data_IF_032737906891
#
_entry.id   IF_032737906891
#
_cell.length_a   1.000
_cell.length_b   1.000
_cell.length_c   1.000
_cell.angle_alpha   90.00
_cell.angle_beta   90.00
_cell.angle_gamma   90.00
#
_symmetry.space_group_name_H-M   'P 1'
#
loop_
_entity.id
_entity.type
_entity.pdbx_description
1 polymer ?
#
# COMPACT_ATOMS: atom_id res chain seq x y z
N UNK A 1 -1.25 -4.08 8.30
CA UNK A 1 -1.96 -5.08 7.79
C UNK A 1 -3.56 -4.71 6.62
N UNK A 2 -3.51 -5.53 5.47
CA UNK A 2 -4.50 -5.66 4.99
C UNK A 2 -5.86 -6.47 5.94
N UNK A 3 -5.46 -6.84 5.92
CA UNK A 3 -6.71 -8.24 6.73
C UNK A 3 -6.32 -8.12 8.11
N UNK A 4 -6.71 -8.15 9.23
CA UNK A 4 -6.23 -8.82 10.56
C UNK A 4 -6.52 -7.33 11.93
N UNK A 5 -6.83 -7.63 12.86
CA UNK A 5 -6.94 -6.54 13.76
C UNK A 5 -6.12 -6.66 15.29
N UNK A 6 -6.81 -6.41 16.28
CA UNK A 6 -5.88 -6.56 17.59
C UNK A 6 -6.86 -7.77 18.24
N UNK A 7 -7.51 -8.61 17.59
CA UNK A 7 -8.25 -9.95 18.22
C UNK A 7 -7.64 -11.10 17.16
N UNK A 8 -6.31 -10.91 16.11
CA UNK A 8 -5.91 -11.66 15.34
C UNK A 8 -5.14 -12.44 16.39
N UNK A 9 -4.93 -13.94 16.19
CA UNK A 9 -4.49 -14.55 17.02
C UNK A 9 -4.09 -15.89 15.98
N UNK A 10 -3.37 -16.76 16.10
CA UNK A 10 -3.14 -17.89 15.57
C UNK A 10 -4.21 -18.90 15.40
N UNK A 11 -4.96 -18.88 16.12
CA UNK A 11 -6.30 -19.65 16.16
C UNK A 11 -7.67 -19.42 15.73
N UNK A 12 -7.62 -17.71 14.90
CA UNK A 12 -8.41 -17.38 13.73
C UNK A 12 -7.48 -16.99 12.92
N UNK A 13 -6.61 -16.78 12.36
CA UNK A 13 -5.86 -16.47 11.29
C UNK A 13 -6.21 -16.83 10.20
N UNK A 14 -6.68 -18.05 10.06
CA UNK A 14 -7.62 -19.25 8.86
C UNK A 14 -9.04 -18.30 8.41
N UNK A 15 -9.54 -17.22 9.68
CA UNK A 15 -10.72 -16.78 9.28
C UNK A 15 -10.98 -15.51 8.53
N UNK A 16 -10.06 -14.75 8.90
CA UNK A 16 -9.16 -13.31 8.58
C UNK A 16 -9.17 -13.06 6.97
N UNK A 17 -8.59 -13.91 6.39
CA UNK A 17 -8.21 -14.02 5.06
C UNK A 17 -9.13 -14.61 4.42
N UNK A 18 -9.61 -13.93 2.98
CA UNK A 18 -10.15 -15.09 2.17
C UNK A 18 -9.22 -16.36 1.20
N UNK A 19 -10.20 -17.42 1.47
CA UNK A 19 -9.29 -18.49 1.25
C UNK A 19 -8.24 -18.20 -0.52
N UNK A 20 -8.48 -17.50 -1.56
CA UNK A 20 -8.19 -17.45 -2.58
C UNK A 20 -6.64 -16.90 -2.27
N UNK A 21 -6.97 -15.74 -1.46
CA UNK A 21 -5.74 -14.54 -0.93
C UNK A 21 -4.82 -15.56 -0.09
N UNK A 22 -5.43 -15.88 0.80
CA UNK A 22 -4.15 -16.41 1.06
C UNK A 22 -3.56 -17.72 0.74
N UNK A 23 -3.72 -18.70 -0.13
CA UNK A 23 -3.12 -19.30 -0.71
C UNK A 23 -2.36 -18.90 -2.07
N UNK A 24 -2.66 -17.68 -2.65
CA UNK A 24 -2.33 -16.66 -3.50
C UNK A 24 -0.80 -15.94 -2.39
N UNK A 25 -0.89 -15.87 -1.31
CA UNK A 25 0.17 -15.10 -0.60
C UNK A 25 0.59 -15.91 -0.15
N UNK A 26 0.36 -17.45 0.70
CA UNK A 26 1.21 -18.52 1.31
C UNK A 26 1.58 -19.41 0.69
N UNK A 27 1.16 -19.83 -0.77
CA UNK A 27 1.36 -21.12 -1.80
C UNK A 27 0.42 -22.56 -1.24
N UNK A 28 0.21 -22.11 0.34
CA UNK A 28 -0.71 -23.58 0.80
C UNK A 28 -2.33 -23.23 0.76
N UNK A 29 -3.42 -24.31 1.31
CA UNK A 29 -4.93 -24.34 1.27
C UNK A 29 -4.90 -23.22 2.83
N UNK A 30 -6.28 -22.71 3.37
CA UNK A 30 -6.36 -22.72 4.41
C UNK A 30 -6.38 -24.54 5.14
N UNK A 31 -7.04 -25.35 4.82
CA UNK A 31 -7.07 -26.66 5.36
C UNK A 31 -5.46 -27.08 5.73
N UNK A 32 -4.19 -27.08 4.55
CA UNK A 32 -3.19 -27.09 4.58
C UNK A 32 -2.50 -26.55 6.16
N UNK A 33 -2.77 -25.33 6.11
CA UNK A 33 -2.54 -24.09 7.61
C UNK A 33 -3.42 -24.92 8.52
N UNK A 34 -4.53 -25.27 8.08
CA UNK A 34 -5.18 -26.24 9.47
C UNK A 34 -4.43 -26.98 10.23
N UNK A 35 -3.80 -28.08 9.53
CA UNK A 35 -3.04 -29.24 9.45
C UNK A 35 -1.67 -28.84 9.80
N UNK A 36 -1.37 -28.16 9.73
CA UNK A 36 0.49 -27.73 10.08
C UNK A 36 0.29 -27.14 11.38
N UNK A 37 -1.01 -26.66 11.93
CA UNK A 37 -1.57 -25.80 12.96
C UNK A 37 -1.66 -26.37 14.05
N UNK A 38 -2.54 -27.41 13.61
CA UNK A 38 -3.62 -28.26 14.57
C UNK A 38 -3.10 -29.70 14.45
N UNK A 39 -2.40 -30.59 13.43
CA UNK A 39 -2.18 -31.77 12.81
C UNK A 39 -3.04 -32.07 12.85
N UNK A 40 -3.23 -33.66 12.59
CA UNK A 40 -4.08 -34.76 12.36
C UNK A 40 -3.31 -35.97 12.57
N UNK A 41 -4.07 -36.99 11.36
CA UNK A 41 -4.35 -38.62 11.86
C UNK A 41 -2.52 -39.16 12.24
N UNK A 42 -1.81 -38.53 10.99
CA UNK A 42 -0.10 -39.21 11.00
C UNK A 42 0.89 -37.92 11.48
N UNK A 43 0.16 -36.54 12.06
CA UNK A 43 1.29 -35.59 12.52
C UNK A 43 0.50 -34.76 13.64
N UNK A 44 1.57 -34.33 14.19
CA UNK A 44 0.78 -33.70 16.26
C UNK A 44 0.72 -32.53 15.90
N UNK A 45 1.04 -31.68 14.67
CA UNK A 45 1.32 -30.62 14.25
C UNK A 45 1.52 -29.63 15.14
N UNK A 46 1.15 -28.43 15.31
CA UNK A 46 1.95 -27.13 16.04
C UNK A 46 3.51 -27.06 15.65
N UNK A 47 2.91 -26.74 14.36
CA UNK A 47 4.93 -26.11 14.09
C UNK A 47 4.29 -24.51 14.44
N UNK A 48 3.41 -23.79 14.75
CA UNK A 48 4.01 -22.60 14.91
C UNK A 48 3.85 -22.39 16.59
N UNK A 49 4.90 -21.86 17.30
CA UNK A 49 4.85 -21.46 18.57
C UNK A 49 4.00 -19.84 18.38
N UNK A 50 2.60 -20.82 19.29
CA UNK A 50 1.73 -19.61 19.84
C UNK A 50 1.76 -18.22 20.30
N UNK A 51 2.49 -18.39 21.76
CA UNK A 51 3.02 -17.36 22.44
C UNK A 51 3.57 -16.61 21.29
N UNK A 52 4.59 -16.26 20.49
CA UNK A 52 4.95 -16.05 19.64
C UNK A 52 4.59 -15.55 18.25
N UNK A 53 3.67 -16.41 18.04
CA UNK A 53 2.89 -15.98 16.72
C UNK A 53 2.11 -15.12 17.01
N UNK A 54 1.37 -14.71 18.51
CA UNK A 54 0.34 -14.03 18.93
C UNK A 54 0.74 -12.79 19.34
N UNK A 55 2.12 -12.59 19.88
CA UNK A 55 2.95 -11.59 19.84
C UNK A 55 3.21 -11.19 18.83
N UNK A 56 4.02 -11.41 17.88
CA UNK A 56 4.29 -10.86 16.64
C UNK A 56 3.40 -10.10 15.96
N UNK A 57 2.44 -10.36 16.37
CA UNK A 57 1.46 -9.98 15.40
C UNK A 57 0.92 -8.47 15.97
N UNK A 58 0.99 -8.44 17.35
CA UNK A 58 1.02 -7.54 18.32
C UNK A 58 1.95 -6.39 17.89
N UNK A 59 3.42 -6.95 18.05
CA UNK A 59 4.40 -6.10 17.87
C UNK A 59 4.25 -5.54 16.57
N UNK A 60 3.96 -6.10 15.89
CA UNK A 60 3.77 -5.50 13.91
C UNK A 60 2.47 -4.48 14.00
N UNK A 61 1.25 -4.67 14.81
CA UNK A 61 0.29 -3.63 14.58
C UNK A 61 1.01 -2.43 15.48
N UNK A 62 1.95 -2.62 16.85
CA UNK A 62 1.97 -1.30 17.79
C UNK A 62 3.02 -0.42 16.33
N UNK A 63 4.11 -1.22 15.75
CA UNK A 63 5.16 -0.74 14.97
C UNK A 63 3.72 0.06 13.86
N UNK A 64 3.23 -0.59 13.56
CA UNK A 64 2.77 -0.14 12.49
C UNK A 64 1.91 1.01 12.64
N UNK A 65 0.97 1.89 13.85
CA UNK A 65 0.56 2.43 14.19
C UNK A 65 1.95 3.65 14.79
N UNK A 66 3.15 3.58 15.26
CA UNK A 66 4.24 4.04 15.83
C UNK A 66 4.96 4.74 14.27
N UNK A 67 4.42 4.23 13.32
CA UNK A 67 5.15 4.68 12.03
C UNK A 67 3.89 4.82 10.94
N UNK A 68 3.21 5.16 11.27
CA UNK A 68 1.86 5.40 10.11
C UNK A 68 1.81 6.89 9.94
N UNK A 69 2.79 7.64 10.58
CA UNK A 69 2.76 9.13 10.13
C UNK A 69 3.84 9.33 9.05
N UNK A 70 3.31 8.88 7.38
CA UNK A 70 4.54 9.39 6.73
C UNK A 70 4.81 10.85 6.16
N UNK A 71 4.07 11.58 6.97
CA UNK A 71 4.53 12.99 6.75
C UNK A 71 6.14 13.18 7.89
N UNK A 72 5.82 12.09 8.81
CA UNK A 72 6.74 12.46 9.62
C UNK A 72 8.38 12.21 9.13
N UNK A 73 9.59 12.71 9.47
CA UNK A 73 10.56 12.41 8.65
C UNK A 73 11.46 11.35 9.96
N UNK A 74 10.54 10.17 9.66
CA UNK A 74 10.85 8.84 10.27
C UNK A 74 12.07 8.54 9.55
N UNK A 75 13.04 7.69 10.54
CA UNK A 75 14.45 6.87 9.98
C UNK A 75 13.74 5.36 9.36
N UNK A 76 13.20 4.58 10.25
CA UNK A 76 12.59 3.57 9.82
C UNK A 76 10.74 3.30 9.30
N UNK A 77 10.79 2.61 8.40
CA UNK A 77 9.35 2.14 7.87
C UNK A 77 8.84 0.95 8.13
N UNK A 78 7.35 0.95 7.76
CA UNK A 78 6.82 -0.13 8.82
C UNK A 78 7.35 -0.97 7.25
N UNK A 79 7.95 -1.21 6.15
CA UNK A 79 7.62 -1.81 5.14
C UNK A 79 9.05 -2.41 5.67
N UNK A 80 10.21 -1.88 6.15
CA UNK A 80 11.37 -2.07 6.40
C UNK A 80 11.37 -3.69 7.03
N UNK A 81 10.63 -3.98 7.90
CA UNK A 81 10.34 -4.97 8.57
C UNK A 81 9.76 -6.50 7.90
N UNK A 82 9.09 -6.22 6.80
CA UNK A 82 8.80 -7.08 6.17
C UNK A 82 10.05 -8.11 5.33
N UNK A 83 10.33 -8.79 5.84
CA UNK A 83 11.43 -9.48 5.02
C UNK A 83 11.49 -10.21 4.02
N UNK A 84 12.29 -10.06 2.72
CA UNK A 84 12.38 -10.26 1.58
C UNK A 84 11.30 -11.57 1.10
N UNK A 85 10.57 -11.48 0.68
CA UNK A 85 9.60 -12.63 -0.04
C UNK A 85 9.95 -13.16 -1.75
N UNK A 86 10.27 -14.67 -1.64
CA UNK A 86 10.76 -15.49 -2.96
C UNK A 86 9.58 -15.47 -4.03
N UNK A 87 8.41 -13.91 -3.41
CA UNK A 87 7.53 -13.81 -4.92
C UNK A 87 7.92 -12.54 -4.93
N UNK A 88 6.99 -12.16 -6.42
CA UNK A 88 7.12 -11.07 -7.10
C UNK A 88 6.58 -9.69 -6.09
N UNK A 89 6.50 -9.82 -4.81
CA UNK A 89 6.37 -8.73 -3.78
C UNK A 89 7.74 -8.00 -2.93
N UNK A 90 8.26 -7.35 -3.57
CA UNK A 90 9.73 -6.89 -3.53
C UNK A 90 9.03 -5.57 -3.63
N UNK A 91 9.43 -4.46 -2.46
CA UNK A 91 8.77 -3.27 -2.45
C UNK A 91 10.44 -2.64 -2.74
N UNK A 92 10.16 -1.43 -3.29
CA UNK A 92 10.97 -0.17 -3.24
C UNK A 92 11.07 0.03 -1.87
N UNK A 93 12.87 0.44 -1.74
CA UNK A 93 13.00 1.53 -0.09
C UNK A 93 12.80 2.54 -0.23
N UNK A 94 12.46 3.26 1.10
CA UNK A 94 12.39 4.83 0.86
C UNK A 94 13.37 5.50 0.26
N UNK A 95 14.21 5.30 0.60
CA UNK A 95 15.75 5.88 -0.37
C UNK A 95 15.51 6.03 -1.78
N UNK A 96 14.93 5.10 -2.23
CA UNK A 96 14.98 4.66 -3.35
C UNK A 96 14.09 5.71 -4.02
N UNK A 97 12.28 5.15 -3.53
CA UNK A 97 11.75 6.61 -3.87
C UNK A 97 11.51 8.05 -3.78
N UNK A 98 12.50 8.20 -2.86
CA UNK A 98 12.95 9.45 -2.27
C UNK A 98 13.64 10.31 -3.45
N UNK A 99 14.51 9.55 -3.82
CA UNK A 99 15.31 9.82 -5.00
C UNK A 99 14.76 9.54 -6.79
N UNK A 100 14.23 8.60 -6.45
CA UNK A 100 13.15 8.95 -7.97
C UNK A 100 12.17 10.11 -8.17
N UNK A 101 11.34 10.53 -6.87
CA UNK A 101 10.79 12.04 -6.87
C UNK A 101 11.51 13.46 -6.71
N UNK A 102 13.00 13.27 -6.60
CA UNK A 102 14.11 14.13 -6.55
C UNK A 102 14.58 14.41 -7.81
N UNK A 103 14.79 13.15 -8.50
CA UNK A 103 15.35 12.85 -10.06
C UNK A 103 13.75 13.98 -10.88
N UNK A 104 12.91 13.42 -10.81
CA UNK A 104 11.34 13.90 -11.15
C UNK A 104 11.41 15.10 -11.70
N UNK A 105 11.69 16.06 -10.56
CA UNK A 105 11.66 17.49 -10.20
C UNK A 105 13.09 18.33 -10.95
N UNK A 106 14.33 17.44 -10.72
CA UNK A 106 14.99 17.87 -11.54
C UNK A 106 15.37 18.04 -13.00
N UNK A 107 14.40 16.96 -13.38
CA UNK A 107 13.66 16.79 -15.06
C UNK A 107 12.99 17.42 -15.39
N UNK A 108 12.09 17.85 -14.30
CA UNK A 108 10.96 18.78 -14.44
C UNK A 108 10.88 19.95 -13.10
N UNK A 109 11.48 20.81 -13.30
CA UNK A 109 11.57 22.08 -12.31
C UNK A 109 9.98 22.76 -12.66
N UNK A 110 9.72 22.90 -10.95
CA UNK A 110 8.41 22.95 -10.67
C UNK A 110 7.23 22.27 -10.55
N UNK A 111 7.37 21.00 -10.90
CA UNK A 111 6.19 19.98 -11.54
C UNK A 111 5.56 19.88 -10.20
N UNK A 112 5.61 19.98 -9.13
CA UNK A 112 5.07 19.74 -7.63
C UNK A 112 4.50 20.95 -7.37
N UNK A 113 4.88 22.72 -7.84
CA UNK A 113 3.96 23.67 -7.54
C UNK A 113 2.91 24.11 -8.31
N UNK A 114 2.14 23.53 -9.67
CA UNK A 114 1.01 23.15 -10.54
C UNK A 114 0.20 22.32 -9.79
N UNK A 115 -1.31 22.84 -9.50
CA UNK A 115 -2.07 22.28 -8.79
C UNK A 115 -3.17 21.39 -10.03
N UNK A 116 -2.28 21.57 -11.08
CA UNK A 116 -3.10 21.22 -12.32
C UNK A 116 -2.62 19.23 -12.72
N UNK A 117 -1.22 19.25 -11.91
CA UNK A 117 -0.24 18.39 -12.83
C UNK A 117 -0.83 16.98 -11.94
N UNK A 118 -1.02 16.02 -12.89
CA UNK A 118 -1.52 14.64 -11.87
C UNK A 118 -0.17 13.77 -12.18
N UNK A 119 -0.76 12.69 -11.25
CA UNK A 119 0.47 11.90 -11.07
C UNK A 119 0.01 10.40 -10.76
N UNK A 120 0.76 9.19 -11.45
CA UNK A 120 -0.08 7.97 -11.44
C UNK A 120 1.15 6.68 -11.16
N UNK A 121 0.97 6.27 -10.07
CA UNK A 121 1.97 4.73 -10.10
C UNK A 121 0.87 4.05 -11.08
N UNK A 122 1.31 3.23 -11.80
CA UNK A 122 0.67 2.66 -12.66
C UNK A 122 1.26 0.75 -11.84
N UNK A 123 1.47 0.52 -11.07
CA UNK A 123 1.96 -0.64 -10.96
C UNK A 123 2.35 -0.59 -9.15
N UNK A 124 1.46 -0.01 -8.42
CA UNK A 124 1.82 -0.17 -6.92
C UNK A 124 1.96 -1.14 -5.75
N UNK A 125 2.73 -0.91 -5.59
CA UNK A 125 2.88 -2.37 -4.18
C UNK A 125 2.21 -1.83 -2.83
N UNK A 126 3.23 -1.09 -2.23
CA UNK A 126 3.40 -0.51 -0.74
C UNK A 126 2.74 0.59 -0.72
N UNK A 127 2.76 1.61 -1.99
CA UNK A 127 1.80 3.04 -1.91
C UNK A 127 2.73 3.91 -1.82
N UNK A 128 4.29 3.18 -1.42
CA UNK A 128 5.13 4.65 -0.79
C UNK A 128 5.19 5.15 -2.00
N UNK A 129 5.83 5.76 -2.87
CA UNK A 129 5.80 6.14 -4.18
C UNK A 129 4.81 7.42 -3.80
N UNK A 130 3.50 7.23 -4.03
CA UNK A 130 1.92 8.07 -3.85
C UNK A 130 2.92 8.69 -2.29
N UNK A 131 2.74 8.22 -1.93
CA UNK A 131 2.90 8.90 -0.36
C UNK A 131 3.73 10.16 -0.33
N UNK A 132 4.95 9.68 -1.18
CA UNK A 132 6.47 10.46 -1.15
C UNK A 132 5.50 11.91 -2.14
N UNK A 133 4.54 11.40 -3.24
CA UNK A 133 4.22 12.39 -4.20
C UNK A 133 3.09 13.38 -3.43
N UNK A 134 2.48 12.64 -2.43
CA UNK A 134 1.59 13.47 -1.71
C UNK A 134 2.59 14.44 -0.55
N UNK A 135 3.47 13.97 -0.26
CA UNK A 135 4.24 14.67 0.78
C UNK A 135 5.19 15.83 -0.16
N UNK A 136 5.40 16.11 -1.26
CA UNK A 136 6.11 16.81 -2.28
C UNK A 136 5.27 17.83 -2.39
N UNK A 137 3.96 17.35 -3.18
CA UNK A 137 2.66 18.26 -3.34
C UNK A 137 2.58 18.72 -2.26
N UNK A 138 1.96 18.39 -0.67
CA UNK A 138 1.48 18.87 0.24
C UNK A 138 1.94 20.03 1.05
N UNK A 139 4.01 20.09 0.65
CA UNK A 139 4.50 20.59 1.11
C UNK A 139 5.37 22.30 0.30
N UNK A 140 4.80 22.00 -0.93
CA UNK A 140 4.98 22.87 -2.14
C UNK A 140 4.69 24.26 -2.21
N UNK A 141 5.32 25.37 -2.56
CA UNK A 141 4.99 26.27 -2.39
C UNK A 141 3.74 27.02 -3.55
N UNK A 142 3.45 26.24 -4.06
CA UNK A 142 2.66 26.46 -5.08
C UNK A 142 1.20 26.03 -4.73
N UNK A 143 0.96 24.88 -3.64
CA UNK A 143 -0.14 24.48 -3.72
C UNK A 143 -0.18 25.18 -2.27
N UNK A 144 0.67 25.55 -1.23
CA UNK A 144 0.27 25.82 0.12
C UNK A 144 -0.14 27.72 -0.66
N UNK A 145 0.13 28.06 -1.46
CA UNK A 145 -0.43 29.32 -1.64
C UNK A 145 -1.64 29.15 -2.56
N UNK A 146 -2.05 27.72 -3.45
CA UNK A 146 -3.33 27.93 -3.87
C UNK A 146 -3.88 27.54 -3.15
N UNK A 147 -3.72 26.49 -2.18
CA UNK A 147 -4.41 25.68 -0.74
C UNK A 147 -4.04 26.25 0.19
N UNK A 148 -4.24 27.06 0.85
CA UNK A 148 -3.57 27.87 2.01
C UNK A 148 -4.17 26.73 3.36
N UNK A 149 -5.54 26.51 3.69
CA UNK A 149 -5.92 25.28 4.17
C UNK A 149 -4.98 24.00 4.02
N UNK A 150 -4.92 23.44 4.90
CA UNK A 150 -4.11 21.92 4.93
C UNK A 150 -4.88 21.02 4.75
N UNK A 151 -5.94 21.00 5.31
CA UNK A 151 -7.25 20.15 4.70
C UNK A 151 -7.73 19.69 3.24
N UNK A 152 -7.77 20.88 3.29
CA UNK A 152 -8.42 21.28 1.90
C UNK A 152 -7.15 21.22 0.63
N UNK A 153 -6.08 20.87 0.71
CA UNK A 153 -4.72 20.92 -0.31
C UNK A 153 -4.50 19.27 -0.19
N UNK A 154 -4.80 18.43 0.75
CA UNK A 154 -4.37 17.07 0.94
C UNK A 154 -5.76 16.45 0.57
N UNK A 155 -6.83 17.29 0.67
CA UNK A 155 -7.88 16.91 -0.34
C UNK A 155 -7.57 16.42 -1.97
N UNK A 156 -7.29 18.03 -2.55
CA UNK A 156 -7.13 18.12 -3.51
C UNK A 156 -5.93 17.35 -4.08
N UNK A 157 -5.12 17.41 -3.72
CA UNK A 157 -4.04 16.06 -3.97
C UNK A 157 -4.91 14.97 -4.11
N UNK A 158 -5.14 14.07 -2.95
CA UNK A 158 -5.42 13.00 -2.91
C UNK A 158 -6.78 12.34 -4.16
N UNK A 159 -7.64 13.58 -4.38
CA UNK A 159 -8.93 13.70 -5.17
C UNK A 159 -8.72 13.94 -6.53
N UNK A 160 -7.83 14.53 -6.72
CA UNK A 160 -7.47 15.42 -8.27
C UNK A 160 -5.91 14.99 -8.89
N UNK A 161 -4.67 15.06 -7.85
CA UNK A 161 -3.49 14.99 -8.61
C UNK A 161 -2.97 13.66 -8.60
N UNK A 162 -3.34 12.69 -7.36
CA UNK A 162 -2.40 11.44 -7.50
C UNK A 162 -3.77 10.32 -8.06
N UNK A 163 -3.05 9.34 -8.78
CA UNK A 163 -3.84 8.14 -9.04
C UNK A 163 -2.63 6.68 -8.94
N UNK A 164 -3.40 5.37 -8.78
CA UNK A 164 -2.86 4.43 -8.75
C UNK A 164 -3.52 3.02 -9.14
N UNK A 165 -2.74 2.31 -9.35
CA UNK A 165 -3.38 1.04 -10.21
C UNK A 165 -2.74 -0.38 -9.06
N UNK A 166 -3.38 -0.80 -8.42
CA UNK A 166 -2.47 -2.42 -7.46
C UNK A 166 -3.16 -3.40 -8.45
N UNK A 167 -2.57 -4.29 -8.65
CA UNK A 167 -2.56 -5.74 -9.81
C UNK A 167 -3.72 -6.99 -9.03
N UNK A 168 -3.69 -6.64 -7.37
CA UNK A 168 -4.10 -7.82 -6.99
C UNK A 168 -4.74 -7.22 -5.45
N UNK A 169 -6.09 -7.83 -5.22
CA UNK A 169 -7.00 -7.63 -3.81
C UNK A 169 -6.53 -6.81 -2.77
N UNK A 170 -5.04 -7.84 -2.24
CA UNK A 170 -4.31 -7.67 -1.05
C UNK A 170 -3.29 -6.30 -0.99
N UNK A 171 -2.68 -5.95 -2.74
CA UNK A 171 -1.93 -5.28 -2.42
C UNK A 171 -2.62 -3.78 -2.87
N UNK A 172 -3.84 -4.06 -3.44
CA UNK A 172 -4.49 -2.78 -2.93
C UNK A 172 -5.11 -2.17 -2.36
N UNK A 173 -5.13 -2.86 -0.66
CA UNK A 173 -5.64 -3.04 0.37
C UNK A 173 -4.52 -2.49 0.90
N UNK A 174 -3.39 -2.64 1.04
CA UNK A 174 -1.85 -2.23 1.28
C UNK A 174 -1.71 -1.12 1.40
N UNK A 175 -2.06 -0.50 -0.25
CA UNK A 175 -1.03 0.46 -0.87
C UNK A 175 -2.48 1.55 -0.34
N UNK A 176 -3.74 0.87 -0.16
CA UNK A 176 -4.62 2.30 -0.10
C UNK A 176 -5.30 2.54 1.85
N UNK A 177 -4.53 1.32 2.13
CA UNK A 177 -4.30 1.79 4.07
C UNK A 177 -2.64 2.47 4.22
N UNK A 178 -2.34 2.33 3.46
CA UNK A 178 -1.19 3.26 3.43
C UNK A 178 -0.96 4.32 3.27
N UNK A 179 -1.74 4.64 2.40
CA UNK A 179 -1.71 6.34 2.03
C UNK A 179 -3.12 6.69 3.09
N UNK A 180 -4.19 6.62 3.36
CA UNK A 180 -5.34 6.86 3.49
C UNK A 180 -5.30 6.32 5.12
N UNK A 181 -4.31 5.53 6.06
CA UNK A 181 -5.40 5.02 6.76
C UNK A 181 -5.42 5.85 8.04
N UNK A 182 -4.57 6.58 8.10
CA UNK A 182 -5.00 7.62 9.47
C UNK A 182 -5.50 9.05 8.82
N UNK A 183 -6.27 8.80 8.06
CA UNK A 183 -6.85 10.13 6.94
C UNK A 183 -8.25 10.13 7.26
N UNK A 184 -9.05 11.03 7.08
CA UNK A 184 -10.63 11.28 7.26
C UNK A 184 -11.15 10.60 5.60
N UNK A 185 -12.09 9.93 5.88
CA UNK A 185 -13.26 9.19 5.28
C UNK A 185 -13.75 9.59 4.44
N UNK A 186 -14.47 11.23 4.56
CA UNK A 186 -14.61 12.50 3.92
C UNK A 186 -13.99 12.04 2.31
N UNK A 187 -12.55 11.66 2.19
CA UNK A 187 -11.43 11.66 1.12
C UNK A 187 -11.71 10.92 0.23
N UNK A 188 -12.07 11.30 -1.48
CA UNK A 188 -12.71 9.66 -1.92
C UNK A 188 -11.25 9.14 -2.23
N UNK A 189 -11.46 8.02 -2.26
CA UNK A 189 -10.18 6.97 -2.99
C UNK A 189 -10.75 6.28 -4.33
N UNK A 190 -11.34 6.62 -5.14
CA UNK A 190 -11.92 6.76 -6.94
C UNK A 190 -10.42 6.68 -7.44
N UNK A 191 -9.61 7.57 -7.45
CA UNK A 191 -8.34 7.69 -8.05
C UNK A 191 -6.96 6.32 -8.01
N UNK A 192 -7.66 5.28 -7.03
CA UNK A 192 -7.30 3.94 -6.17
C UNK A 192 -7.64 2.85 -7.14
N UNK A 193 -7.14 2.25 -8.02
CA UNK A 193 -7.81 0.88 -8.26
C UNK A 193 -7.22 -0.13 -9.06
N UNK A 194 -8.10 -1.07 -8.68
CA UNK A 194 -7.47 -2.82 -8.21
C UNK A 194 -7.32 -3.02 -10.00
N UNK A 195 -6.55 -2.94 -10.62
CA UNK A 195 -6.27 -3.45 -11.72
C UNK A 195 -4.71 -3.85 -12.02
N UNK A 196 -4.82 -5.15 -12.67
CA UNK A 196 -3.31 -5.55 -12.90
C UNK A 196 -2.87 -4.92 -14.67
N UNK A 197 -2.35 -4.37 -14.64
CA UNK A 197 -1.56 -3.32 -16.09
C UNK A 197 -0.84 -4.14 -16.56
N UNK A 198 -0.33 -5.47 -16.54
CA UNK A 198 0.99 -6.20 -16.70
C UNK A 198 0.19 -6.50 -18.58
N UNK A 199 -0.88 -7.45 -18.25
CA UNK A 199 -1.61 -6.98 -19.74
C UNK A 199 -1.82 -5.99 -20.68
N UNK A 200 -2.32 -5.18 -20.27
CA UNK A 200 -2.26 -3.99 -21.11
C UNK A 200 -0.65 -3.08 -21.32
N UNK A 201 0.17 -3.05 -20.18
CA UNK A 201 1.35 -3.21 -20.74
C UNK A 201 2.73 -3.70 -21.82
N UNK A 202 2.11 -5.04 -21.76
CA UNK A 202 2.84 -5.93 -22.86
C UNK A 202 2.12 -5.62 -23.98
N UNK A 203 0.52 -5.18 -23.83
CA UNK A 203 -0.68 -5.12 -26.00
C UNK A 203 0.05 -3.07 -26.03
N UNK A 204 0.57 -2.88 -24.79
CA UNK A 204 0.98 -1.04 -25.49
C UNK A 204 -0.33 -0.30 -25.23
N UNK A 205 -1.52 -1.05 -24.58
CA UNK A 205 -2.79 -0.70 -24.51
C UNK A 205 -3.13 0.10 -23.03
N UNK A 206 -1.87 0.53 -22.57
CA UNK A 206 -1.44 1.52 -21.15
C UNK A 206 -3.05 2.99 -21.50
N UNK A 207 -2.35 3.27 -22.62
CA UNK A 207 -3.73 4.65 -22.41
C UNK A 207 -4.74 4.26 -22.20
N UNK A 208 -5.41 3.51 -23.23
CA UNK A 208 -6.65 2.60 -22.77
C UNK A 208 -7.31 2.25 -22.01
N UNK A 209 -6.04 1.79 -21.36
CA UNK A 209 -6.77 1.32 -19.77
C UNK A 209 -6.54 2.54 -18.79
N UNK A 210 -5.89 3.59 -18.49
CA UNK A 210 -5.70 4.80 -18.18
C UNK A 210 -7.37 5.18 -18.38
N UNK A 211 -7.17 5.56 -19.35
CA UNK A 211 -8.70 6.12 -20.01
C UNK A 211 -9.84 5.50 -19.20
N UNK A 212 -9.95 4.51 -19.80
CA UNK A 212 -10.96 3.95 -19.30
C UNK A 212 -11.53 3.71 -18.08
N UNK A 213 -10.52 4.05 -16.94
CA UNK A 213 -10.75 4.29 -14.83
C UNK A 213 -10.98 5.83 -14.99
N UNK A 214 -10.12 6.58 -15.61
CA UNK A 214 -10.52 8.07 -15.28
C UNK A 214 -10.68 9.17 -16.25
N UNK A 215 -10.52 9.18 -17.34
CA UNK A 215 -12.04 9.67 -18.54
C UNK A 215 -12.69 9.98 -17.58
N UNK A 216 -12.95 11.42 -17.59
CA UNK A 216 -14.32 12.40 -17.18
C UNK A 216 -14.04 12.68 -15.21
N UNK A 217 -13.21 11.99 -15.30
CA UNK A 217 -12.95 12.89 -13.66
C UNK A 217 -12.42 14.40 -13.90
#
# INVERSE_FOLDING_TARGET
>A
MAYGDRDLTLANFDRYVPDAVFYQVTGITTDQFRYLRDGGQDFAGHLFDRATFDEAIQEFLRKKEELADYFADQKEDIFDYIPPQKTNQIFTPKRVVKRMVDDLEQENPGIFDDPSKTFVDLYMKSGLYIAELVKRLYNSAGLQAAFPNPDDRLKHILEEQVYGFAPTEIIYHIAVNFIFGNLSHDISRKNFVQEDTIPAAKEGKVQELVDRYFDGN
#
